data_IF_139466374337
#
_entry.id   IF_139466374337
#
_cell.length_a   1.000
_cell.length_b   1.000
_cell.length_c   1.000
_cell.angle_alpha   90.00
_cell.angle_beta   90.00
_cell.angle_gamma   90.00
#
_symmetry.space_group_name_H-M   'P 1'
#
loop_
_entity.id
_entity.type
_entity.pdbx_description
1 polymer ?
#
# COMPACT_ATOMS: atom_id res chain seq x y z
N UNK A 1 20.31 7.53 -12.84
CA UNK A 1 19.23 8.07 -12.83
C UNK A 1 18.18 6.88 -13.95
N UNK A 2 16.56 6.10 -12.61
CA UNK A 2 15.54 5.88 -13.14
C UNK A 2 14.63 6.46 -13.50
N UNK A 3 13.95 6.24 -14.34
CA UNK A 3 12.48 7.19 -14.46
C UNK A 3 11.05 6.00 -14.54
N UNK A 4 10.28 6.96 -14.02
CA UNK A 4 8.75 5.96 -14.51
C UNK A 4 7.91 6.96 -15.19
N UNK A 5 7.28 6.59 -15.74
CA UNK A 5 6.13 7.53 -16.84
C UNK A 5 4.62 7.25 -15.82
N UNK A 6 3.78 8.20 -16.07
CA UNK A 6 2.20 8.17 -16.12
C UNK A 6 1.87 8.86 -16.93
N UNK A 7 0.45 8.50 -17.36
CA UNK A 7 -0.05 10.13 -18.32
C UNK A 7 -1.54 9.82 -17.90
N UNK A 8 -2.33 10.82 -17.80
CA UNK A 8 -3.28 11.33 -17.70
C UNK A 8 -4.31 11.66 -18.93
N UNK A 9 -5.42 11.58 -19.46
CA UNK A 9 -6.46 12.02 -20.22
C UNK A 9 -7.75 12.20 -19.52
N UNK A 10 -8.36 13.62 -19.91
CA UNK A 10 -9.35 14.43 -19.80
C UNK A 10 -9.67 14.17 -20.66
N UNK A 11 -12.04 14.50 -20.90
CA UNK A 11 -12.33 14.90 -21.80
C UNK A 11 -13.61 15.61 -21.31
N UNK A 12 -14.18 16.88 -21.66
CA UNK A 12 -15.12 17.52 -21.52
C UNK A 12 -14.73 18.19 -20.21
N UNK A 13 -16.01 18.48 -19.60
CA UNK A 13 -15.76 19.88 -18.25
C UNK A 13 -15.84 18.74 -17.08
N UNK A 14 -15.71 19.12 -15.97
CA UNK A 14 -15.29 18.22 -14.77
C UNK A 14 -16.78 17.66 -14.39
N UNK A 15 -17.98 18.14 -14.31
CA UNK A 15 -19.08 17.08 -13.74
C UNK A 15 -19.73 16.03 -14.90
N UNK A 16 -19.61 16.38 -16.25
CA UNK A 16 -19.96 15.37 -17.55
C UNK A 16 -18.69 14.51 -18.37
N UNK A 17 -17.36 15.10 -17.82
CA UNK A 17 -16.22 14.45 -18.34
C UNK A 17 -15.95 13.36 -18.38
N UNK A 18 -14.85 12.64 -18.78
CA UNK A 18 -14.54 11.27 -18.62
C UNK A 18 -12.81 11.32 -18.91
N UNK A 19 -12.32 10.46 -18.14
CA UNK A 19 -10.57 10.46 -18.31
C UNK A 19 -10.26 8.96 -18.30
N UNK A 20 -9.03 9.00 -18.34
CA UNK A 20 -7.93 7.42 -18.51
C UNK A 20 -6.76 7.71 -17.41
N UNK A 21 -6.40 6.92 -17.08
CA UNK A 21 -4.84 6.70 -16.36
C UNK A 21 -4.38 5.63 -17.10
N UNK A 22 -3.29 5.89 -17.20
CA UNK A 22 -2.21 4.77 -17.84
C UNK A 22 -0.61 4.93 -17.33
N UNK A 23 -0.11 3.68 -17.20
CA UNK A 23 1.33 4.16 -17.11
C UNK A 23 2.52 3.37 -17.73
N UNK A 24 3.14 3.75 -17.67
CA UNK A 24 4.15 3.67 -18.93
C UNK A 24 4.85 2.45 -19.45
N UNK A 25 4.06 1.39 -18.31
CA UNK A 25 4.72 -0.23 -18.64
C UNK A 25 3.26 -0.68 -19.50
N UNK A 26 2.40 -0.10 -19.45
CA UNK A 26 1.20 -0.36 -20.38
C UNK A 26 0.58 -1.40 -19.05
N UNK A 27 1.07 -1.36 -17.44
CA UNK A 27 -0.31 -2.67 -16.98
C UNK A 27 -1.28 -2.18 -16.54
N UNK A 28 -1.57 -0.68 -16.64
CA UNK A 28 -2.54 0.11 -16.21
C UNK A 28 -3.11 0.76 -17.03
N UNK A 29 -4.20 1.19 -17.56
CA UNK A 29 -4.86 1.83 -18.51
C UNK A 29 -6.54 2.08 -18.13
N UNK A 30 -6.63 2.54 -17.09
CA UNK A 30 -8.16 2.54 -16.55
C UNK A 30 -8.40 3.91 -16.59
N UNK A 31 -10.29 3.62 -16.55
CA UNK A 31 -11.24 5.30 -16.47
C UNK A 31 -11.14 5.70 -15.03
N UNK A 32 -10.97 7.12 -14.99
CA UNK A 32 -11.58 7.90 -14.24
C UNK A 32 -12.66 8.90 -14.12
N UNK A 33 -13.30 9.08 -13.45
CA UNK A 33 -14.28 10.73 -13.50
C UNK A 33 -14.53 11.33 -12.28
N UNK A 34 -15.38 12.26 -11.93
CA UNK A 34 -15.14 13.01 -11.11
C UNK A 34 -16.50 12.15 -9.94
N UNK A 35 -17.75 11.47 -10.65
CA UNK A 35 -18.06 10.61 -9.84
C UNK A 35 -17.43 9.57 -9.05
N UNK A 36 -16.59 9.11 -10.16
CA UNK A 36 -15.55 7.68 -8.90
C UNK A 36 -14.69 8.17 -7.98
N UNK A 37 -14.61 9.37 -8.12
CA UNK A 37 -13.40 10.00 -7.14
C UNK A 37 -14.58 10.55 -5.82
N UNK A 38 -15.79 10.95 -6.13
CA UNK A 38 -16.50 11.91 -4.61
C UNK A 38 -17.86 10.73 -4.30
N UNK A 39 -18.54 9.24 -5.18
CA UNK A 39 -19.03 8.23 -4.79
C UNK A 39 -18.13 6.74 -4.42
N UNK A 40 -19.05 6.07 -3.67
CA UNK A 40 -18.37 5.03 -3.43
C UNK A 40 -19.09 3.89 -4.63
N UNK A 41 -18.22 2.68 -4.46
CA UNK A 41 -18.96 1.67 -5.44
C UNK A 41 -19.02 1.88 -6.61
N UNK A 42 -18.37 2.67 -7.15
CA UNK A 42 -18.00 3.01 -8.65
C UNK A 42 -17.47 1.94 -9.08
N UNK A 43 -17.30 1.77 -10.21
CA UNK A 43 -16.29 0.36 -11.41
C UNK A 43 -15.29 1.20 -12.08
N UNK A 44 -15.27 2.85 -11.76
CA UNK A 44 -13.90 3.25 -12.06
C UNK A 44 -12.99 4.07 -11.23
N UNK A 45 -11.87 3.54 -11.36
CA UNK A 45 -10.80 4.14 -10.19
C UNK A 45 -10.57 5.53 -9.97
N UNK A 46 -9.72 5.64 -8.91
CA UNK A 46 -9.61 7.19 -8.80
C UNK A 46 -8.03 7.32 -8.35
N UNK A 47 -7.46 8.55 -7.93
CA UNK A 47 -6.23 9.25 -7.82
C UNK A 47 -6.06 8.57 -6.50
N UNK A 48 -6.86 8.98 -5.39
CA UNK A 48 -6.74 8.30 -3.92
C UNK A 48 -6.50 6.45 -4.25
N UNK A 49 -7.51 6.11 -4.61
CA UNK A 49 -7.29 4.54 -4.96
C UNK A 49 -5.65 4.07 -5.44
N UNK A 50 -4.94 5.07 -6.65
CA UNK A 50 -4.14 4.75 -7.10
C UNK A 50 -2.44 5.08 -5.95
N UNK A 51 -2.23 6.46 -5.59
CA UNK A 51 -1.96 6.40 -4.26
C UNK A 51 -1.56 5.58 -3.27
N UNK A 52 -2.83 4.79 -2.64
CA UNK A 52 -3.00 3.99 -1.89
C UNK A 52 -2.19 3.06 -2.15
N UNK A 53 -2.59 2.04 -3.78
CA UNK A 53 -1.70 1.28 -4.29
C UNK A 53 -0.30 1.12 -3.92
N UNK A 54 -0.06 2.73 -4.64
CA UNK A 54 0.99 2.91 -4.86
C UNK A 54 1.85 2.69 -3.16
N UNK A 55 1.56 3.50 -2.72
CA UNK A 55 1.66 3.28 -1.42
C UNK A 55 1.70 1.70 -0.83
N UNK A 56 0.65 0.93 -0.41
CA UNK A 56 0.93 0.05 -0.02
C UNK A 56 1.89 -1.01 -0.79
N UNK A 57 2.28 -1.09 -2.09
CA UNK A 57 3.19 -1.96 -2.74
C UNK A 57 4.46 -1.05 -2.34
N UNK A 58 4.83 -0.04 -2.15
CA UNK A 58 6.00 0.05 -1.70
C UNK A 58 6.76 0.08 -0.24
N UNK A 59 5.09 -0.13 0.84
CA UNK A 59 5.75 -0.36 2.15
C UNK A 59 5.42 -1.66 2.00
N UNK A 60 4.81 -3.13 1.19
CA UNK A 60 5.39 -3.76 1.56
C UNK A 60 6.57 -4.06 1.10
N UNK A 61 6.78 -3.77 -0.32
CA UNK A 61 8.77 -4.41 -0.50
C UNK A 61 9.31 -3.69 0.46
N UNK A 62 9.23 -2.45 0.90
CA UNK A 62 10.19 -1.83 2.28
C UNK A 62 9.92 -3.11 3.13
N UNK A 63 8.90 -3.42 3.87
CA UNK A 63 8.61 -4.83 4.91
C UNK A 63 9.49 -6.01 4.37
N UNK A 64 9.56 -6.46 3.42
CA UNK A 64 10.10 -7.45 2.68
C UNK A 64 11.39 -7.27 3.17
N UNK A 65 11.79 -6.27 2.96
CA UNK A 65 13.49 -5.85 2.67
C UNK A 65 14.35 -5.84 3.92
N UNK A 66 13.40 -4.75 5.40
CA UNK A 66 13.73 -5.05 6.35
C UNK A 66 13.88 -6.42 6.47
N UNK A 67 12.79 -7.10 6.68
CA UNK A 67 12.55 -8.73 7.26
C UNK A 67 13.88 -9.53 6.55
N UNK A 68 13.97 -9.64 5.03
CA UNK A 68 15.28 -10.12 4.47
C UNK A 68 16.38 -9.37 4.92
N UNK A 69 16.72 -8.51 5.51
CA UNK A 69 18.12 -7.96 5.94
C UNK A 69 18.09 -8.12 7.57
N UNK A 70 17.39 -8.45 8.07
CA UNK A 70 17.59 -9.80 9.64
C UNK A 70 17.32 -10.59 9.04
N UNK A 71 17.20 -11.50 8.30
CA UNK A 71 17.47 -12.73 8.09
C UNK A 71 16.34 -13.59 7.98
N UNK A 72 14.71 -13.36 8.26
CA UNK A 72 13.64 -13.46 8.33
C UNK A 72 12.70 -13.54 6.59
N UNK A 73 12.29 -14.51 6.01
CA UNK A 73 11.97 -14.93 5.12
C UNK A 73 10.43 -14.77 5.25
N UNK A 74 9.82 -13.84 4.45
CA UNK A 74 8.32 -13.76 4.52
C UNK A 74 7.38 -14.40 3.65
N UNK A 75 6.87 -15.39 4.45
CA UNK A 75 6.04 -16.12 3.14
C UNK A 75 4.88 -15.83 2.78
N UNK A 76 4.45 -14.44 3.31
CA UNK A 76 3.30 -13.74 2.72
C UNK A 76 3.14 -12.26 3.40
N UNK A 77 3.41 -11.12 2.45
CA UNK A 77 3.18 -9.90 3.19
C UNK A 77 2.03 -9.01 2.61
N UNK A 78 0.43 -8.47 2.83
CA UNK A 78 -0.44 -8.53 2.91
C UNK A 78 -0.79 -7.05 3.04
N UNK A 79 -0.67 -5.85 2.32
CA UNK A 79 -0.74 -4.22 3.07
C UNK A 79 -1.75 -3.70 2.23
N UNK A 80 -2.84 -3.08 2.90
CA UNK A 80 -3.91 -2.18 2.63
C UNK A 80 -3.79 -0.84 2.99
N UNK A 81 -3.60 0.22 1.70
CA UNK A 81 -3.77 1.65 2.48
C UNK A 81 -4.93 1.91 2.18
N UNK A 82 -5.35 2.54 3.31
CA UNK A 82 -6.68 3.50 3.64
C UNK A 82 -6.11 5.53 3.46
N UNK A 83 -6.53 5.86 2.17
CA UNK A 83 -6.12 7.09 2.04
C UNK A 83 -7.51 8.02 2.15
N UNK A 84 -7.28 9.07 2.87
CA UNK A 84 -9.05 10.04 3.81
C UNK A 84 -8.30 10.99 2.57
N UNK A 85 -9.60 11.15 1.75
CA UNK A 85 -10.10 12.04 1.10
C UNK A 85 -10.99 13.36 1.61
N UNK A 86 -10.70 14.04 2.45
CA UNK A 86 -11.88 15.26 3.13
C UNK A 86 -11.95 16.17 2.89
N UNK A 87 -13.47 17.43 2.69
CA UNK A 87 -13.28 18.66 2.57
C UNK A 87 -12.66 19.29 3.61
N UNK A 88 -11.56 20.44 3.64
CA UNK A 88 -10.70 21.01 4.19
C UNK A 88 -11.12 22.44 4.08
N UNK A 89 -12.64 23.50 4.49
CA UNK A 89 -12.22 24.18 4.29
C UNK A 89 -13.06 24.38 2.74
N UNK A 90 -13.20 25.21 2.04
CA UNK A 90 -13.84 25.09 0.73
C UNK A 90 -13.10 24.13 -0.13
N UNK A 91 -12.13 23.65 -0.05
CA UNK A 91 -11.24 22.46 -0.82
C UNK A 91 -11.41 21.07 -0.24
N UNK A 92 -11.19 20.04 -1.22
CA UNK A 92 -10.93 18.84 -1.10
C UNK A 92 -9.24 18.48 -0.71
N UNK A 93 -8.42 17.89 0.41
CA UNK A 93 -7.58 17.19 0.48
C UNK A 93 -7.12 15.78 0.86
N UNK A 94 -6.04 15.29 0.91
CA UNK A 94 -5.84 13.78 0.89
C UNK A 94 -5.19 14.85 2.30
N UNK A 95 -5.80 13.99 3.32
CA UNK A 95 -5.26 14.34 5.17
C UNK A 95 -5.15 13.10 6.00
N UNK A 96 -5.17 12.02 5.53
CA UNK A 96 -4.10 10.83 5.75
C UNK A 96 -3.96 9.66 5.61
N UNK A 97 -3.07 8.80 5.29
CA UNK A 97 -2.81 7.68 4.92
C UNK A 97 -3.01 6.32 6.55
N UNK A 98 -3.68 5.58 6.16
CA UNK A 98 -3.97 4.21 7.12
C UNK A 98 -3.42 3.27 6.58
N UNK A 99 -1.95 2.70 6.81
CA UNK A 99 -1.25 1.09 6.25
C UNK A 99 -2.05 0.19 7.13
N UNK A 100 -2.88 -0.62 6.77
CA UNK A 100 -2.46 -2.03 7.42
C UNK A 100 -2.36 -2.97 6.76
N UNK A 101 -0.93 -3.46 7.86
CA UNK A 101 -0.28 -4.91 7.43
C UNK A 101 -0.32 -6.26 7.87
N UNK A 102 -0.29 -7.46 7.35
CA UNK A 102 -0.02 -8.40 7.84
C UNK A 102 0.87 -9.38 7.36
N UNK A 103 1.72 -9.84 8.50
CA UNK A 103 2.70 -11.00 7.41
C UNK A 103 2.72 -12.29 8.41
N UNK A 104 2.74 -12.80 7.31
CA UNK A 104 3.85 -14.63 7.87
C UNK A 104 4.94 -14.73 7.41
N UNK A 105 5.66 -14.84 8.79
CA UNK A 105 7.10 -15.07 9.11
C UNK A 105 7.55 -15.50 9.92
N UNK A 106 8.26 -17.09 9.74
CA UNK A 106 8.59 -17.82 10.12
C UNK A 106 9.37 -17.77 11.15
N UNK A 107 9.85 -18.19 12.56
CA UNK A 107 10.73 -17.21 13.82
C UNK A 107 10.91 -16.63 14.04
N UNK A 108 10.24 -15.16 13.64
CA UNK A 108 10.26 -14.22 14.51
C UNK A 108 9.17 -13.58 15.37
N UNK A 109 9.60 -13.08 16.43
CA UNK A 109 8.76 -12.14 17.68
C UNK A 109 7.93 -11.34 17.59
N UNK A 110 7.20 -10.92 17.97
CA UNK A 110 6.11 -9.78 17.82
C UNK A 110 7.17 -8.34 17.65
N UNK A 111 7.57 -8.83 19.03
CA UNK A 111 8.19 -6.90 19.34
C UNK A 111 9.23 -6.88 17.73
N UNK A 112 10.22 -7.74 17.38
CA UNK A 112 11.22 -7.31 16.07
C UNK A 112 10.46 -7.49 15.06
N UNK A 113 8.93 -8.40 14.71
CA UNK A 113 8.31 -7.87 13.79
C UNK A 113 7.93 -6.63 13.89
N UNK A 114 7.84 -5.30 14.87
CA UNK A 114 6.95 -4.31 15.16
C UNK A 114 8.07 -3.64 14.64
N UNK A 115 8.92 -3.47 15.36
CA UNK A 115 10.36 -2.44 14.70
C UNK A 115 10.53 -2.57 13.36
N UNK A 116 11.07 -3.55 12.88
CA UNK A 116 11.37 -4.08 11.21
C UNK A 116 10.14 -2.85 10.94
N UNK A 117 8.67 -3.33 11.07
CA UNK A 117 7.57 -2.47 10.48
C UNK A 117 7.58 -1.66 10.49
N UNK A 118 7.80 -0.76 11.39
CA UNK A 118 8.35 0.38 11.99
C UNK A 118 9.42 1.53 11.05
N UNK A 119 10.43 0.79 11.08
CA UNK A 119 11.34 1.11 9.96
C UNK A 119 11.10 1.25 8.93
N UNK A 120 10.37 -0.16 7.94
CA UNK A 120 10.05 -0.21 6.73
C UNK A 120 9.21 0.91 6.53
N UNK A 121 8.28 1.24 7.56
CA UNK A 121 7.61 2.92 6.83
C UNK A 121 8.07 4.14 7.34
N UNK A 122 9.06 4.19 8.03
CA UNK A 122 10.36 5.37 8.30
C UNK A 122 10.79 5.31 6.47
N UNK A 123 11.51 3.96 6.54
CA UNK A 123 12.36 4.03 5.00
C UNK A 123 11.51 4.01 3.62
N UNK A 124 10.19 3.94 3.76
CA UNK A 124 9.20 4.01 2.10
C UNK A 124 9.77 5.25 2.12
N UNK A 125 10.25 5.01 0.18
CA UNK A 125 10.34 6.14 -0.46
C UNK A 125 9.15 7.24 -0.60
N UNK A 126 7.88 6.19 -0.67
CA UNK A 126 6.23 7.17 -0.68
C UNK A 126 5.85 7.41 0.18
N UNK A 127 6.29 6.91 1.46
CA UNK A 127 5.92 7.55 2.72
C UNK A 127 6.79 8.80 3.03
N UNK A 128 7.67 8.96 2.78
CA UNK A 128 8.63 10.07 2.70
C UNK A 128 8.19 11.38 2.12
N UNK A 129 7.74 10.53 0.40
CA UNK A 129 6.82 11.75 -0.16
C UNK A 129 5.92 12.36 0.27
N UNK A 130 4.89 11.64 1.02
CA UNK A 130 3.64 11.46 1.41
C UNK A 130 3.98 12.52 3.01
N UNK A 131 5.26 12.89 3.40
CA UNK A 131 5.67 13.11 4.67
C UNK A 131 4.58 14.37 4.86
N UNK A 132 4.26 15.32 4.87
CA UNK A 132 3.15 16.52 4.74
C UNK A 132 1.84 16.08 5.40
N UNK A 133 1.53 15.00 5.01
CA UNK A 133 0.18 14.19 5.77
C UNK A 133 0.68 13.65 6.97
N UNK A 134 -0.33 12.74 7.77
CA UNK A 134 -0.45 11.69 8.65
C UNK A 134 -0.38 10.72 7.93
N UNK A 135 0.53 9.60 8.21
CA UNK A 135 0.80 8.13 8.04
C UNK A 135 0.73 7.51 9.22
N UNK A 136 -0.58 6.48 9.26
CA UNK A 136 -1.23 5.55 10.40
C UNK A 136 -0.20 4.56 9.81
N UNK A 137 -0.23 4.00 10.53
CA UNK A 137 0.43 2.07 10.49
C UNK A 137 -0.33 1.34 11.62
N UNK A 138 -0.83 0.00 11.31
CA UNK A 138 -1.14 -1.11 11.99
C UNK A 138 -0.57 -2.41 11.12
N UNK A 139 0.58 -2.84 12.22
CA UNK A 139 1.70 -4.48 11.62
C UNK A 139 0.76 -5.47 12.57
N UNK A 140 0.41 -6.71 11.95
CA UNK A 140 -0.09 -7.85 12.65
C UNK A 140 0.82 -8.69 11.94
N UNK A 141 1.68 -9.83 12.72
CA UNK A 141 2.73 -10.73 12.47
C UNK A 141 1.03 -12.08 12.60
N UNK A 142 1.28 -12.45 11.70
CA UNK A 142 0.03 -14.22 11.42
C UNK A 142 1.07 -15.43 12.29
N UNK A 143 0.45 -15.79 13.15
CA UNK A 143 1.26 -16.78 13.92
C UNK A 143 0.70 -18.10 12.87
N UNK A 144 1.07 -18.65 12.26
CA UNK A 144 0.78 -19.90 11.42
C UNK A 144 1.22 -21.06 12.25
N UNK A 145 0.02 -21.39 12.74
CA UNK A 145 0.45 -23.16 13.28
C UNK A 145 1.31 -23.43 12.56
N UNK A 146 2.59 -23.99 13.05
CA UNK A 146 2.77 -25.42 12.12
C UNK A 146 3.08 -26.16 12.73
N UNK A 147 2.15 -27.47 12.48
CA UNK A 147 1.83 -28.69 12.42
C UNK A 147 2.94 -29.04 13.22
N UNK A 148 2.69 -29.76 14.35
CA UNK A 148 4.09 -30.28 15.36
C UNK A 148 5.08 -31.41 14.28
N UNK A 149 6.41 -31.51 13.95
CA UNK A 149 7.10 -31.89 12.89
C UNK A 149 7.25 -33.36 13.90
N UNK A 150 6.28 -34.62 13.16
CA UNK A 150 6.48 -35.88 13.54
C UNK A 150 7.85 -35.99 13.71
N UNK A 151 8.54 -36.40 14.78
CA UNK A 151 10.04 -36.68 14.66
C UNK A 151 9.65 -38.23 13.49
N UNK A 152 10.47 -38.57 13.08
CA UNK A 152 10.30 -40.06 12.46
C UNK A 152 11.29 -40.87 13.10
N UNK A 153 10.86 -41.64 13.99
CA UNK A 153 11.28 -42.62 15.32
C UNK A 153 12.12 -43.19 14.18
N UNK A 154 14.15 -43.27 14.35
CA UNK A 154 14.50 -44.39 13.97
C UNK A 154 14.83 -45.60 14.38
N UNK A 155 13.62 -46.61 13.66
CA UNK A 155 13.92 -47.69 14.58
C UNK A 155 15.41 -48.47 13.39
#
# INVERSE_FOLDING_TARGET
>A
MLFRKAEARWKGNLTKGDGRLSVGSGAVDVPYSLKSRLENGQSATNPEELLGAAHAGCFTMALAAQLSGAGFTPTEIQTQAKVSFDKVGDSFAITRVDLQTSADVAGIDDATFQALAADAKKNCPVSKALAAIDIGMKATLKQTERAPVVAVGKD
#
